data_IF_470613724724
#
_entry.id   IF_470613724724
#
_cell.length_a   1.000
_cell.length_b   1.000
_cell.length_c   1.000
_cell.angle_alpha   90.00
_cell.angle_beta   90.00
_cell.angle_gamma   90.00
#
_symmetry.space_group_name_H-M   'P 1'
#
loop_
_entity.id
_entity.type
_entity.pdbx_description
1 polymer ?
#
# COMPACT_ATOMS: atom_id res chain seq x y z
N UNK A 1 14.42 15.51 -11.89
CA UNK A 1 13.50 14.18 -11.69
C UNK A 1 12.58 14.75 -11.22
N UNK A 2 11.38 14.08 -11.35
CA UNK A 2 10.16 14.11 -10.89
C UNK A 2 9.05 13.17 -11.16
N UNK A 3 7.83 12.85 -9.98
CA UNK A 3 7.17 11.66 -10.22
C UNK A 3 5.91 12.07 -10.65
N UNK A 4 6.35 11.41 -12.06
CA UNK A 4 4.87 11.18 -13.15
C UNK A 4 3.63 10.00 -12.71
N UNK A 5 2.14 10.19 -12.65
CA UNK A 5 1.50 9.55 -12.08
C UNK A 5 0.45 9.65 -13.54
N UNK A 6 0.19 8.73 -13.63
CA UNK A 6 -0.92 7.63 -14.45
C UNK A 6 -2.08 7.08 -13.87
N UNK A 7 -3.47 6.91 -15.19
CA UNK A 7 -3.87 5.92 -14.05
C UNK A 7 -4.03 4.67 -15.23
N UNK A 8 -4.23 3.44 -14.55
CA UNK A 8 -4.86 2.67 -15.77
C UNK A 8 -6.33 1.97 -15.04
N UNK A 9 -7.31 1.80 -16.12
CA UNK A 9 -7.86 0.81 -15.79
C UNK A 9 -7.81 -0.74 -16.27
N UNK A 10 -7.77 -1.71 -15.74
CA UNK A 10 -7.87 -2.71 -15.76
C UNK A 10 -9.51 -3.63 -16.00
N UNK A 11 -9.69 -4.09 -17.45
CA UNK A 11 -10.94 -4.37 -17.09
C UNK A 11 -10.97 -5.84 -16.52
N UNK A 12 -12.26 -6.47 -16.66
CA UNK A 12 -12.92 -7.22 -15.79
C UNK A 12 -12.31 -8.86 -16.65
N UNK A 13 -12.10 -9.52 -15.25
CA UNK A 13 -10.98 -10.91 -15.92
C UNK A 13 -11.72 -11.89 -15.02
N UNK A 14 -12.50 -12.93 -16.16
CA UNK A 14 -12.99 -13.55 -15.76
C UNK A 14 -12.36 -14.98 -14.88
N UNK A 15 -13.07 -15.41 -13.77
CA UNK A 15 -12.69 -16.60 -12.76
C UNK A 15 -12.68 -17.88 -14.02
N UNK A 16 -11.65 -18.60 -14.03
CA UNK A 16 -11.39 -19.87 -14.52
C UNK A 16 -10.04 -20.66 -14.20
N UNK A 17 -10.38 -21.99 -13.87
CA UNK A 17 -9.24 -22.88 -13.43
C UNK A 17 -8.35 -22.56 -12.79
N UNK A 18 -8.52 -22.06 -11.50
CA UNK A 18 -7.54 -22.05 -10.38
C UNK A 18 -7.08 -20.22 -10.71
N UNK A 19 -7.79 -19.55 -11.71
CA UNK A 19 -7.30 -17.73 -11.28
C UNK A 19 -8.96 -17.71 -10.77
N UNK A 20 -8.76 -16.26 -9.98
CA UNK A 20 -9.84 -15.83 -9.05
C UNK A 20 -10.63 -14.73 -10.34
N UNK A 21 -12.10 -14.91 -9.88
CA UNK A 21 -12.65 -13.87 -10.85
C UNK A 21 -11.98 -12.52 -10.20
N UNK A 22 -12.08 -10.88 -11.16
CA UNK A 22 -11.71 -10.06 -10.89
C UNK A 22 -12.33 -9.05 -11.26
N UNK A 23 -13.14 -8.08 -10.60
CA UNK A 23 -13.68 -7.16 -10.87
C UNK A 23 -12.50 -5.90 -11.74
N UNK A 24 -13.24 -5.39 -12.63
CA UNK A 24 -12.65 -3.86 -13.10
C UNK A 24 -12.36 -2.87 -12.25
N UNK A 25 -11.10 -2.46 -12.23
CA UNK A 25 -10.84 -1.81 -10.88
C UNK A 25 -9.57 -1.08 -12.06
N UNK A 26 -9.23 0.46 -11.01
CA UNK A 26 -8.36 1.56 -11.41
C UNK A 26 -7.16 1.04 -10.26
N UNK A 27 -6.47 1.47 -11.21
CA UNK A 27 -4.97 1.60 -10.28
C UNK A 27 -4.04 2.89 -10.88
N UNK A 28 -3.44 3.92 -9.84
CA UNK A 28 -2.35 4.76 -9.97
C UNK A 28 -1.20 4.12 -10.18
N UNK A 29 -0.84 4.36 -11.12
CA UNK A 29 0.74 3.90 -11.80
C UNK A 29 1.84 5.30 -11.04
N UNK A 30 2.57 5.01 -10.32
CA UNK A 30 3.79 6.34 -10.09
C UNK A 30 5.04 5.68 -10.89
N UNK A 31 5.91 6.98 -11.35
CA UNK A 31 6.87 6.28 -12.39
C UNK A 31 7.87 8.01 -11.91
N UNK A 32 9.32 7.65 -11.61
CA UNK A 32 9.96 8.24 -11.59
C UNK A 32 10.60 8.71 -12.94
N UNK A 33 10.92 10.21 -13.19
CA UNK A 33 10.87 10.52 -14.83
C UNK A 33 12.07 11.56 -14.65
N UNK A 34 12.68 11.75 -15.61
CA UNK A 34 14.03 12.18 -16.11
C UNK A 34 13.16 13.26 -17.45
N UNK A 35 13.41 15.04 -17.12
CA UNK A 35 13.32 15.51 -18.65
C UNK A 35 15.20 15.56 -19.13
N UNK A 36 15.13 15.18 -20.12
CA UNK A 36 16.53 15.40 -20.94
C UNK A 36 15.85 16.39 -22.50
N UNK A 37 17.31 17.06 -22.85
CA UNK A 37 16.74 17.28 -24.23
C UNK A 37 18.03 16.40 -25.37
N UNK A 38 16.96 16.01 -26.38
CA UNK A 38 17.37 15.12 -27.27
C UNK A 38 17.11 15.84 -28.54
N UNK A 39 18.17 15.95 -29.35
CA UNK A 39 18.15 16.68 -30.56
C UNK A 39 17.44 18.04 -30.12
N UNK A 40 17.81 18.84 -28.96
CA UNK A 40 16.80 20.27 -28.92
C UNK A 40 15.43 20.34 -28.17
N UNK A 41 14.89 19.06 -28.47
CA UNK A 41 13.28 18.61 -27.96
C UNK A 41 13.40 17.97 -26.42
N UNK A 42 12.61 18.28 -25.58
CA UNK A 42 12.50 17.74 -24.41
C UNK A 42 11.99 16.41 -24.58
N UNK A 43 12.60 15.52 -23.88
CA UNK A 43 12.17 14.30 -23.96
C UNK A 43 12.36 13.84 -22.73
N UNK A 44 11.23 12.55 -22.09
CA UNK A 44 10.89 12.25 -21.02
C UNK A 44 11.78 10.84 -21.07
N UNK A 45 12.06 10.18 -20.10
CA UNK A 45 12.94 9.46 -20.07
C UNK A 45 12.72 8.72 -18.33
N UNK A 46 12.00 7.54 -18.58
CA UNK A 46 11.27 7.10 -17.27
C UNK A 46 12.71 6.06 -16.80
N UNK A 47 12.97 6.32 -15.42
CA UNK A 47 14.22 6.26 -14.36
C UNK A 47 13.97 5.00 -14.13
N UNK A 48 12.42 5.27 -12.98
CA UNK A 48 12.02 3.65 -12.52
C UNK A 48 10.93 3.49 -12.59
N UNK A 49 9.96 2.17 -12.49
CA UNK A 49 8.71 2.11 -12.10
C UNK A 49 8.53 1.97 -10.48
N UNK A 50 8.26 3.53 -9.71
CA UNK A 50 8.12 3.17 -7.88
C UNK A 50 7.12 2.25 -7.56
N UNK A 51 5.83 2.28 -8.25
CA UNK A 51 4.96 1.50 -7.82
C UNK A 51 3.50 1.72 -8.46
N UNK A 52 2.48 0.80 -8.32
CA UNK A 52 1.14 0.96 -8.36
C UNK A 52 0.42 1.00 -7.16
N UNK A 53 -0.77 1.87 -7.12
CA UNK A 53 -1.54 2.16 -6.08
C UNK A 53 -2.94 1.48 -6.29
N UNK A 54 -4.28 0.24 -5.84
CA UNK A 54 -4.91 0.32 -6.31
C UNK A 54 -5.83 1.11 -5.47
N UNK A 55 -7.00 1.55 -6.75
CA UNK A 55 -8.24 2.19 -6.07
C UNK A 55 -9.00 1.51 -5.55
N UNK A 56 -10.07 1.79 -4.47
CA UNK A 56 -9.65 3.23 -3.91
C UNK A 56 -8.60 3.34 -3.17
N UNK A 57 -7.87 4.63 -3.58
CA UNK A 57 -6.60 5.41 -2.67
C UNK A 57 -7.01 5.79 -1.13
N UNK A 58 -7.92 4.85 -0.54
CA UNK A 58 -8.21 5.38 0.93
C UNK A 58 -8.01 4.22 1.60
N UNK A 59 -8.04 3.36 0.78
CA UNK A 59 -7.78 2.01 1.20
C UNK A 59 -6.42 1.70 2.11
N UNK A 60 -6.53 1.69 3.47
CA UNK A 60 -4.72 1.53 4.07
C UNK A 60 -4.38 -0.01 3.35
N UNK A 61 -4.11 -1.12 3.25
CA UNK A 61 -3.52 -1.80 2.63
C UNK A 61 -2.90 -1.49 0.83
N UNK A 62 -3.94 -0.84 0.52
CA UNK A 62 -3.24 -0.80 -0.93
C UNK A 62 -2.34 0.35 -1.11
N UNK A 63 -2.15 1.52 0.56
CA UNK A 63 -1.12 2.68 0.34
C UNK A 63 -0.25 1.48 1.33
N UNK A 64 -0.22 0.85 1.88
CA UNK A 64 1.01 0.06 2.40
C UNK A 64 2.01 -0.56 1.59
N UNK A 65 1.24 -1.51 0.47
CA UNK A 65 1.72 -2.19 -0.47
C UNK A 65 2.55 -1.64 -1.31
N UNK A 66 1.46 -0.14 -1.82
CA UNK A 66 2.49 0.92 -2.73
C UNK A 66 3.72 1.67 -2.13
N UNK A 67 3.62 2.07 -0.53
CA UNK A 67 4.62 2.56 -0.06
C UNK A 67 6.29 1.57 0.13
N UNK A 68 5.90 0.56 0.49
CA UNK A 68 6.63 -0.57 1.09
C UNK A 68 7.49 -0.74 -1.10
N UNK A 69 7.00 -1.01 -1.83
CA UNK A 69 7.21 -0.90 -2.87
C UNK A 69 8.42 0.52 -3.58
N UNK A 70 7.39 1.34 -3.30
CA UNK A 70 8.45 2.56 -3.66
C UNK A 70 9.52 2.71 -2.75
N UNK A 71 9.71 2.45 -1.29
CA UNK A 71 11.20 2.25 -0.48
C UNK A 71 11.96 1.60 -0.87
N UNK A 72 11.20 0.10 -1.71
CA UNK A 72 12.60 -0.73 -2.15
C UNK A 72 13.29 -0.50 -3.23
N UNK A 73 12.34 0.52 -4.64
CA UNK A 73 12.76 0.77 -5.68
C UNK A 73 13.69 2.12 -5.61
N UNK A 74 13.25 2.91 -4.32
CA UNK A 74 14.44 4.14 -4.43
C UNK A 74 15.42 3.75 -3.44
N UNK A 75 15.68 2.84 -2.30
CA UNK A 75 16.73 2.08 -1.75
C UNK A 75 17.68 1.43 -2.77
N UNK A 76 17.15 1.56 -4.06
CA UNK A 76 18.14 0.99 -4.89
C UNK A 76 18.65 1.92 -6.21
N UNK A 77 18.25 3.11 -6.24
CA UNK A 77 18.22 4.35 -6.94
C UNK A 77 19.89 4.76 -5.67
N UNK A 78 20.75 5.32 -6.46
CA UNK A 78 21.66 6.60 -6.15
C UNK A 78 20.91 8.14 -6.18
N UNK A 79 20.08 8.48 -5.17
CA UNK A 79 19.42 9.68 -5.19
C UNK A 79 20.62 10.23 -3.58
N UNK A 80 20.52 11.40 -4.01
CA UNK A 80 20.60 12.14 -2.52
C UNK A 80 19.49 12.70 -1.48
N UNK A 81 19.87 12.77 -0.34
CA UNK A 81 18.55 12.81 0.78
C UNK A 81 17.53 13.68 0.34
N UNK A 82 18.21 14.70 -0.41
CA UNK A 82 17.32 15.91 -1.41
C UNK A 82 16.24 15.34 -1.93
N UNK A 83 17.19 14.69 -2.87
CA UNK A 83 16.20 14.14 -4.34
C UNK A 83 14.93 13.44 -3.55
N UNK A 84 15.39 12.27 -2.85
CA UNK A 84 14.27 11.68 -1.85
C UNK A 84 13.32 11.86 -1.37
N UNK A 85 13.27 12.69 -0.58
CA UNK A 85 12.56 13.85 0.54
C UNK A 85 11.29 14.57 -1.09
N UNK A 86 12.44 15.13 -2.18
CA UNK A 86 10.87 15.83 -3.00
C UNK A 86 10.56 14.71 -3.82
N UNK A 87 10.73 13.44 -4.17
CA UNK A 87 10.26 12.54 -4.31
C UNK A 87 8.69 11.75 -3.70
N UNK A 88 9.19 11.55 -2.59
CA UNK A 88 8.49 11.18 -1.12
C UNK A 88 7.38 12.32 -1.12
N UNK A 89 8.04 13.38 -1.02
CA UNK A 89 6.44 14.72 -1.21
C UNK A 89 6.02 14.57 -2.33
N UNK A 90 6.44 14.24 -3.55
CA UNK A 90 5.33 14.17 -4.34
C UNK A 90 4.54 13.29 -4.54
N UNK A 91 4.87 11.87 -3.60
CA UNK A 91 4.08 10.82 -3.99
C UNK A 91 3.31 10.94 -2.23
N UNK A 92 3.45 11.56 -1.60
CA UNK A 92 2.26 12.15 -0.73
C UNK A 92 1.43 12.93 -1.07
N UNK A 93 1.80 13.83 -1.93
CA UNK A 93 0.59 14.20 -2.32
C UNK A 93 -0.30 13.78 -3.37
N UNK A 94 -0.10 12.59 -3.66
CA UNK A 94 -1.29 12.05 -4.68
C UNK A 94 -1.67 10.53 -4.07
N UNK A 95 -0.53 10.48 -3.20
CA UNK A 95 -1.13 9.15 -2.51
C UNK A 95 -0.95 9.58 -0.77
N UNK A 96 -1.87 9.42 -0.15
CA UNK A 96 -1.57 10.17 1.88
C UNK A 96 -0.69 8.41 2.06
N UNK A 97 0.05 9.00 2.82
CA UNK A 97 0.99 7.99 3.60
C UNK A 97 -0.29 7.76 4.68
N UNK A 98 0.32 6.09 5.15
CA UNK A 98 -0.51 5.89 5.97
C UNK A 98 -0.32 6.36 7.41
N UNK A 99 -1.53 6.58 8.39
CA UNK A 99 -1.39 7.27 9.80
C UNK A 99 -0.96 6.67 10.88
N UNK A 100 0.02 6.62 11.86
CA UNK A 100 0.25 5.92 13.09
C UNK A 100 -1.32 5.09 13.12
N UNK A 101 -2.51 5.52 13.02
CA UNK A 101 -3.43 4.57 14.02
C UNK A 101 -4.14 3.04 12.65
N UNK A 102 -3.57 3.50 11.20
CA UNK A 102 -3.63 2.54 10.05
C UNK A 102 -2.58 1.50 10.08
N UNK A 103 -1.17 2.21 10.70
CA UNK A 103 -0.20 1.32 10.86
C UNK A 103 -0.24 0.39 12.00
N UNK A 104 -0.85 0.40 12.49
CA UNK A 104 -1.53 -0.23 13.90
C UNK A 104 -2.24 -1.29 13.86
N UNK A 105 -3.64 -0.27 13.02
CA UNK A 105 -4.76 -1.59 12.65
C UNK A 105 -4.50 -1.96 11.91
N UNK A 106 -3.44 -2.28 10.39
CA UNK A 106 -2.50 -3.40 9.73
C UNK A 106 -1.78 -4.54 10.29
N UNK A 107 -0.89 -3.90 11.60
CA UNK A 107 0.02 -5.00 12.44
C UNK A 107 -0.91 -5.88 12.82
N UNK A 108 -2.22 -5.27 13.64
CA UNK A 108 -3.09 -6.03 14.28
C UNK A 108 -3.96 -7.55 13.50
N UNK A 109 -3.83 -6.74 12.19
CA UNK A 109 -4.56 -7.84 11.19
C UNK A 109 -3.64 -8.38 10.40
N UNK A 110 -2.33 -8.77 10.43
CA UNK A 110 -1.15 -9.54 10.14
C UNK A 110 -1.20 -10.07 11.30
N UNK A 111 -1.06 -9.68 12.46
CA UNK A 111 -0.51 -10.70 13.68
C UNK A 111 -1.54 -11.87 13.70
N UNK A 112 -3.08 -11.38 13.41
CA UNK A 112 -4.10 -12.28 13.96
C UNK A 112 -4.02 -12.92 12.51
N UNK A 113 -3.71 -13.19 11.50
CA UNK A 113 -3.67 -14.19 10.66
C UNK A 113 -2.54 -14.89 10.67
N UNK A 114 -1.08 -14.30 11.38
CA UNK A 114 -0.20 -15.27 11.55
C UNK A 114 -0.27 -16.30 12.63
N UNK A 115 -1.06 -15.55 13.62
CA UNK A 115 -2.03 -16.49 14.64
C UNK A 115 -2.73 -17.93 14.23
N UNK A 116 -3.38 -17.54 13.42
CA UNK A 116 -4.00 -18.68 12.56
C UNK A 116 -3.47 -19.52 12.00
N UNK A 117 -2.26 -19.40 11.72
CA UNK A 117 -0.95 -20.50 11.45
C UNK A 117 0.18 -20.75 11.72
N UNK A 118 0.44 -20.42 13.22
CA UNK A 118 1.49 -20.70 13.97
C UNK A 118 0.72 -20.57 15.33
N UNK A 119 1.43 -21.46 16.72
CA UNK A 119 1.05 -21.60 17.81
C UNK A 119 1.51 -20.24 18.29
N UNK A 120 2.73 -19.65 17.56
CA UNK A 120 2.98 -18.56 18.19
C UNK A 120 2.63 -17.28 17.92
N UNK A 121 1.80 -17.10 16.91
CA UNK A 121 1.08 -16.11 16.21
C UNK A 121 -0.07 -15.43 17.73
N UNK A 122 -0.36 -16.25 18.68
CA UNK A 122 -1.61 -15.95 19.47
C UNK A 122 -1.00 -15.08 20.23
N UNK A 123 0.52 -15.26 20.84
CA UNK A 123 1.51 -14.34 21.65
C UNK A 123 1.76 -13.11 21.03
N UNK A 124 1.77 -13.06 20.05
CA UNK A 124 2.10 -11.70 18.83
C UNK A 124 1.00 -10.78 18.94
N UNK A 125 -0.07 -11.33 18.91
CA UNK A 125 -1.82 -10.80 18.38
C UNK A 125 -2.55 -10.47 20.40
N UNK A 126 -2.19 -10.89 21.20
CA UNK A 126 -1.73 -10.52 22.59
C UNK A 126 -1.11 -9.65 23.41
N UNK A 127 0.49 -9.44 22.87
CA UNK A 127 1.17 -8.29 22.73
C UNK A 127 0.56 -6.81 22.23
N UNK A 128 0.40 -7.37 20.71
CA UNK A 128 -0.44 -6.65 20.07
C UNK A 128 -1.38 -5.81 20.33
N UNK A 129 -2.47 -6.32 20.82
CA UNK A 129 -3.64 -5.90 22.00
C UNK A 129 -3.55 -5.16 22.88
N UNK A 130 -3.17 -5.69 24.15
CA UNK A 130 -2.19 -5.15 24.89
C UNK A 130 -1.83 -3.56 24.86
N UNK A 131 -0.76 -3.75 23.64
CA UNK A 131 0.04 -2.13 23.49
C UNK A 131 -0.95 -0.94 23.13
N UNK A 132 -2.35 -1.47 22.28
CA UNK A 132 -3.29 -1.27 21.45
C UNK A 132 -4.27 0.10 22.39
N UNK A 133 -4.45 1.33 21.70
CA UNK A 133 -5.42 2.26 23.04
C UNK A 133 -6.79 1.49 22.52
N UNK A 134 -8.00 1.72 23.23
CA UNK A 134 -8.78 1.33 23.33
C UNK A 134 -9.58 1.77 22.19
N UNK A 135 -9.48 2.83 21.33
CA UNK A 135 -9.94 3.57 20.09
C UNK A 135 -9.62 2.58 19.01
N UNK A 136 -8.18 1.94 19.02
CA UNK A 136 -7.60 0.71 18.25
C UNK A 136 -8.25 0.05 18.29
N UNK A 137 -8.30 -0.67 19.32
CA UNK A 137 -8.86 -2.16 19.35
C UNK A 137 -10.81 -2.04 19.35
N UNK A 138 -11.06 -0.83 19.67
CA UNK A 138 -12.43 -0.37 18.82
C UNK A 138 -12.51 -0.90 17.54
N UNK A 139 -11.41 -0.07 16.57
CA UNK A 139 -10.98 -0.52 14.79
C UNK A 139 -10.71 -2.11 14.61
N UNK A 140 -9.99 -2.25 15.53
CA UNK A 140 -9.81 -3.86 14.96
C UNK A 140 -10.82 -4.87 15.28
N UNK A 141 -11.80 -4.65 16.30
CA UNK A 141 -12.88 -5.38 15.90
C UNK A 141 -13.53 -5.29 15.08
N UNK A 142 -14.06 -4.17 14.79
CA UNK A 142 -15.41 -3.90 13.58
C UNK A 142 -14.36 -4.47 12.61
N UNK A 143 -12.90 -4.51 12.03
CA UNK A 143 -12.45 -4.76 10.54
C UNK A 143 -12.21 -6.56 11.07
N UNK A 144 -12.52 -6.93 11.85
CA UNK A 144 -13.06 -8.28 11.94
C UNK A 144 -13.97 -9.03 12.06
N UNK A 145 -15.43 -8.19 12.02
CA UNK A 145 -16.29 -8.15 11.91
C UNK A 145 -16.61 -7.76 10.25
N UNK A 146 -16.55 -6.84 9.82
CA UNK A 146 -16.38 -6.76 8.14
C UNK A 146 -15.79 -8.22 7.53
N UNK A 147 -15.32 -8.34 8.60
CA UNK A 147 -13.97 -9.16 7.60
C UNK A 147 -14.38 -11.65 8.09
N UNK A 148 -15.72 -10.88 8.45
CA UNK A 148 -16.62 -12.08 9.22
C UNK A 148 -15.64 -13.34 10.00
N UNK A 149 -14.61 -12.59 10.60
CA UNK A 149 -13.73 -13.88 11.23
C UNK A 149 -14.24 -13.50 13.17
N UNK A 150 -14.98 -12.27 13.49
CA UNK A 150 -15.91 -11.95 14.31
C UNK A 150 -17.30 -12.29 14.00
N UNK A 151 -18.11 -13.36 14.48
CA UNK A 151 -19.52 -13.01 14.65
C UNK A 151 -19.98 -12.45 15.27
N UNK A 152 -20.78 -11.32 14.96
CA UNK A 152 -21.89 -10.62 16.08
C UNK A 152 -22.70 -11.73 17.45
N UNK A 153 -22.50 -11.13 18.36
CA UNK A 153 -22.62 -12.19 19.59
C UNK A 153 -24.24 -12.47 19.16
N UNK A 154 -24.88 -13.53 19.23
CA UNK A 154 -26.28 -13.64 19.49
C UNK A 154 -26.54 -13.10 21.12
#
# INVERSE_FOLDING_TARGET
MFVKFSNRTRPYTPGWAGVAEREPHRTVIAQLVESRRVDGQPRQHILAHLGTCREPIREPTHRQQFYERCAWVLDDLDLSDDERARIEEQLAARIPPLTPQEIVALQLVEATAAARYRPDGFAALVQAWDGASERERGRFLDELQQRGVLRPGR
#
